data_IF_520394741495
#
_entry.id   IF_520394741495
#
_cell.length_a   1.000
_cell.length_b   1.000
_cell.length_c   1.000
_cell.angle_alpha   90.00
_cell.angle_beta   90.00
_cell.angle_gamma   90.00
#
_symmetry.space_group_name_H-M   'P 1'
#
loop_
_entity.id
_entity.type
_entity.pdbx_description
1 polymer ?
#
# COMPACT_ATOMS: atom_id res chain seq x y z
N UNK A 1 -16.27 -5.35 38.31
CA UNK A 1 -15.22 -6.01 37.94
C UNK A 1 -14.55 -5.21 36.39
N UNK A 2 -13.27 -4.58 36.39
CA UNK A 2 -12.88 -4.47 35.39
C UNK A 2 -12.21 -5.08 34.26
N UNK A 3 -12.47 -4.97 33.50
CA UNK A 3 -12.05 -5.69 32.05
C UNK A 3 -10.83 -5.16 31.62
N UNK A 4 -9.69 -5.56 31.77
CA UNK A 4 -8.44 -5.62 30.95
C UNK A 4 -8.23 -5.69 30.09
N UNK A 5 -8.98 -4.96 28.90
CA UNK A 5 -8.23 -5.27 27.22
C UNK A 5 -6.83 -5.36 27.24
N UNK A 6 -6.31 -6.95 26.99
CA UNK A 6 -5.19 -7.34 26.44
C UNK A 6 -5.27 -7.08 25.31
N UNK A 7 -4.71 -5.98 24.92
CA UNK A 7 -4.13 -5.78 23.46
C UNK A 7 -2.80 -6.30 23.13
N UNK A 8 -3.01 -7.52 22.85
CA UNK A 8 -1.91 -8.43 22.11
C UNK A 8 -2.89 -9.18 20.86
N UNK A 9 -2.14 -8.32 19.60
CA UNK A 9 -2.16 -8.72 18.30
C UNK A 9 -3.79 -8.29 17.76
N UNK A 10 -4.44 -6.62 17.68
CA UNK A 10 -5.31 -6.24 17.26
C UNK A 10 -5.18 -5.88 16.18
N UNK A 11 -4.23 -6.14 15.41
CA UNK A 11 -3.83 -6.11 14.05
C UNK A 11 -3.60 -7.16 12.81
N UNK A 12 -4.34 -7.76 12.24
CA UNK A 12 -4.10 -8.90 11.47
C UNK A 12 -2.86 -8.44 10.36
N UNK A 13 -1.70 -9.12 10.51
CA UNK A 13 -0.48 -9.09 9.59
C UNK A 13 -1.49 -9.49 7.86
N UNK A 14 -1.26 -9.01 7.05
CA UNK A 14 -1.33 -9.48 5.71
C UNK A 14 -0.13 -9.72 5.04
N UNK A 15 -0.21 -10.34 4.13
CA UNK A 15 0.88 -10.49 2.95
C UNK A 15 0.29 -10.28 1.87
N UNK A 16 0.70 -9.28 1.44
CA UNK A 16 0.37 -8.71 -0.50
C UNK A 16 1.51 -9.24 -1.15
N UNK A 17 1.45 -9.73 -2.14
CA UNK A 17 1.57 -9.83 -3.58
C UNK A 17 2.26 -8.78 -4.14
N UNK A 18 3.55 -8.07 -4.59
CA UNK A 18 3.82 -7.09 -5.70
C UNK A 18 4.04 -7.73 -6.76
N UNK A 19 2.59 -7.31 -7.61
CA UNK A 19 2.98 -7.55 -9.04
C UNK A 19 3.32 -7.04 -9.92
N UNK A 20 3.25 -7.06 -11.25
CA UNK A 20 4.02 -6.32 -12.39
C UNK A 20 2.71 -5.48 -13.35
N UNK A 21 3.01 -4.20 -13.63
CA UNK A 21 1.91 -3.88 -14.35
C UNK A 21 2.88 -3.15 -15.54
N UNK A 22 2.05 -2.71 -16.32
CA UNK A 22 2.68 -1.31 -17.56
C UNK A 22 2.67 -0.06 -17.07
N UNK A 23 3.93 0.35 -16.93
CA UNK A 23 4.44 1.97 -16.59
C UNK A 23 3.39 2.74 -17.27
N UNK A 24 2.46 3.52 -16.35
CA UNK A 24 1.42 4.83 -16.74
C UNK A 24 2.19 5.72 -17.00
N UNK A 25 3.05 5.39 -18.22
CA UNK A 25 3.35 6.88 -18.97
C UNK A 25 2.25 6.83 -20.58
N UNK A 26 2.57 8.21 -21.30
CA UNK A 26 1.94 8.52 -22.30
C UNK A 26 2.66 7.98 -23.31
N UNK A 27 2.23 6.41 -23.63
CA UNK A 27 2.96 5.59 -24.72
C UNK A 27 3.38 6.86 -25.99
N UNK A 28 4.64 7.45 -26.12
CA UNK A 28 4.77 8.18 -27.95
C UNK A 28 4.61 6.91 -28.69
N UNK A 29 3.90 6.75 -29.66
CA UNK A 29 3.63 6.06 -30.84
C UNK A 29 5.14 5.29 -31.43
N UNK A 30 5.29 6.42 -31.16
CA UNK A 30 6.85 6.11 -32.37
C UNK A 30 8.34 5.54 -31.00
N UNK A 31 8.33 5.25 -29.88
CA UNK A 31 8.43 4.32 -29.40
C UNK A 31 8.00 2.72 -29.17
N UNK A 32 8.65 1.79 -30.58
CA UNK A 32 8.42 0.87 -30.53
C UNK A 32 8.99 -0.37 -30.35
N UNK A 33 9.32 -0.36 -28.74
CA UNK A 33 9.84 -1.01 -27.26
C UNK A 33 8.46 -1.14 -26.74
N UNK A 34 8.02 -2.54 -25.77
CA UNK A 34 7.35 -3.24 -24.96
C UNK A 34 7.43 -1.85 -23.71
N UNK A 35 6.29 -1.18 -23.56
CA UNK A 35 6.65 -0.25 -22.06
C UNK A 35 7.49 -1.13 -20.99
N UNK A 36 8.09 -0.67 -20.05
CA UNK A 36 8.84 -1.32 -19.29
C UNK A 36 7.14 -1.58 -18.18
N UNK A 37 7.64 -2.76 -17.48
CA UNK A 37 6.86 -2.95 -16.23
C UNK A 37 7.32 -2.53 -14.78
N UNK A 38 6.42 -2.17 -13.92
CA UNK A 38 6.82 -1.48 -13.22
C UNK A 38 5.93 -2.56 -12.26
N UNK A 39 6.68 -2.43 -10.79
CA UNK A 39 6.17 -3.24 -9.84
C UNK A 39 4.82 -2.28 -9.04
N UNK A 40 3.96 -3.04 -8.63
CA UNK A 40 2.34 -2.53 -8.09
C UNK A 40 1.84 -3.24 -7.36
N UNK A 41 1.46 -2.61 -6.02
CA UNK A 41 0.98 -2.88 -4.62
C UNK A 41 -0.67 -2.26 -4.93
N UNK A 42 -1.53 -3.43 -4.65
CA UNK A 42 -2.71 -3.24 -3.95
C UNK A 42 -3.43 -3.44 -2.73
N UNK A 43 -3.37 -2.18 -1.78
CA UNK A 43 -3.91 -2.28 -0.33
C UNK A 43 -5.36 -1.80 -0.19
N UNK A 44 -6.12 -3.30 0.05
CA UNK A 44 -7.70 -2.70 0.30
C UNK A 44 -8.34 -3.53 1.24
N UNK A 45 -9.31 -3.19 1.88
CA UNK A 45 -9.75 -3.81 3.24
C UNK A 45 -9.81 -3.15 4.06
N UNK A 46 -10.82 -3.82 4.79
CA UNK A 46 -11.08 -3.45 6.85
C UNK A 46 -9.60 -3.42 7.44
N UNK A 47 -8.90 -3.78 7.25
CA UNK A 47 -7.23 -3.84 8.09
C UNK A 47 -7.13 -2.72 7.92
N UNK A 48 -7.28 -1.38 6.77
CA UNK A 48 -6.93 -0.47 6.64
C UNK A 48 -7.50 0.78 7.83
N UNK A 49 -8.97 0.44 7.55
CA UNK A 49 -10.10 1.69 8.36
C UNK A 49 -9.61 0.74 10.11
N UNK A 50 -9.28 -0.64 10.33
CA UNK A 50 -8.45 -0.67 11.66
C UNK A 50 -6.90 0.06 12.05
N UNK A 51 -6.40 0.29 11.21
CA UNK A 51 -5.15 0.90 10.84
C UNK A 51 -5.23 2.53 11.07
N UNK A 52 -6.65 2.87 11.17
CA UNK A 52 -6.55 3.89 11.44
C UNK A 52 -6.74 5.11 10.51
N UNK A 53 -6.88 4.12 8.89
CA UNK A 53 -6.70 5.07 7.44
C UNK A 53 -8.59 4.90 7.06
N UNK A 54 -8.88 6.38 6.75
CA UNK A 54 -10.34 6.43 6.15
C UNK A 54 -10.20 7.21 4.49
N UNK A 55 -11.07 7.05 4.06
CA UNK A 55 -11.39 7.46 2.40
C UNK A 55 -11.48 8.92 2.47
N UNK A 56 -10.33 9.64 1.48
CA UNK A 56 -10.28 11.16 1.16
C UNK A 56 -9.05 12.10 2.29
N UNK A 57 -8.58 10.82 3.03
CA UNK A 57 -7.49 11.31 4.29
C UNK A 57 -6.17 11.30 2.57
N UNK A 58 -5.14 11.98 3.40
CA UNK A 58 -4.26 12.81 2.67
C UNK A 58 -2.93 11.66 3.58
N UNK A 59 -1.92 10.54 2.59
CA UNK A 59 -1.25 10.33 3.37
C UNK A 59 0.55 10.53 3.12
N UNK A 60 1.27 10.31 4.05
CA UNK A 60 2.84 10.20 3.75
C UNK A 60 3.55 8.61 3.55
N UNK A 61 4.06 8.78 2.15
CA UNK A 61 4.70 7.18 1.83
C UNK A 61 6.38 7.76 2.08
N UNK A 62 7.07 6.63 2.69
CA UNK A 62 8.65 6.66 2.84
C UNK A 62 8.96 5.65 2.36
N UNK A 63 9.70 5.48 1.19
CA UNK A 63 10.34 4.63 0.94
C UNK A 63 11.86 4.76 1.57
N UNK A 64 11.81 3.31 1.83
CA UNK A 64 13.04 2.64 2.10
C UNK A 64 14.10 1.83 1.57
N UNK A 65 15.25 1.15 1.69
CA UNK A 65 15.36 0.51 0.94
C UNK A 65 14.79 -0.70 1.90
N UNK A 66 13.67 -2.04 0.71
CA UNK A 66 13.35 -2.63 1.44
C UNK A 66 11.91 -2.59 2.04
N UNK A 67 11.34 -1.49 2.51
CA UNK A 67 10.38 -1.20 3.25
C UNK A 67 9.48 -0.12 2.31
N UNK A 68 8.30 0.42 2.65
CA UNK A 68 7.59 1.06 2.52
C UNK A 68 7.16 1.47 3.92
N UNK A 69 6.94 3.27 4.41
CA UNK A 69 6.39 3.54 5.60
C UNK A 69 4.78 4.45 5.20
N UNK A 70 4.03 3.97 5.10
CA UNK A 70 2.38 4.41 5.25
C UNK A 70 1.81 4.96 6.51
N UNK A 71 2.06 6.58 6.29
CA UNK A 71 1.86 7.49 7.91
C UNK A 71 0.13 8.50 7.30
N UNK A 72 -0.54 9.04 8.21
CA UNK A 72 -1.22 9.80 7.98
C UNK A 72 -0.13 11.09 7.83
N UNK A 73 -0.76 12.00 6.91
CA UNK A 73 0.09 13.48 6.90
C UNK A 73 -0.70 14.37 8.50
#
# INVERSE_FOLDING_TARGET
MRVVLHACSAYPQRRVTIQQSLRYRRINARARSEPPLCPWIKLSGRWLELAGFEAGQRVRVEVQHGRLVITLD
#
